data_IF_773049851822
#
_entry.id   IF_773049851822
#
_cell.length_a   1.000
_cell.length_b   1.000
_cell.length_c   1.000
_cell.angle_alpha   90.00
_cell.angle_beta   90.00
_cell.angle_gamma   90.00
#
_symmetry.space_group_name_H-M   'P 1'
#
loop_
_entity.id
_entity.type
_entity.pdbx_description
1 polymer ?
#
# COMPACT_ATOMS: atom_id res chain seq x y z
N UNK A 1 12.62 19.58 -28.61
CA UNK A 1 11.42 19.29 -28.48
C UNK A 1 10.74 19.05 -26.58
N UNK A 2 9.90 18.68 -26.69
CA UNK A 2 9.22 18.58 -25.46
C UNK A 2 9.08 17.48 -24.82
N UNK A 3 9.15 17.08 -22.92
CA UNK A 3 8.79 15.68 -22.78
C UNK A 3 8.02 16.37 -21.42
N UNK A 4 7.00 15.19 -21.27
CA UNK A 4 6.04 15.21 -20.45
C UNK A 4 5.49 13.43 -20.21
N UNK A 5 5.16 13.18 -19.07
CA UNK A 5 4.52 11.98 -18.78
C UNK A 5 3.64 11.22 -19.92
N UNK A 6 3.46 9.78 -20.23
CA UNK A 6 2.39 9.25 -21.29
C UNK A 6 1.09 9.34 -20.57
N UNK A 7 0.78 9.02 -19.70
CA UNK A 7 -0.44 9.26 -18.76
C UNK A 7 -0.59 10.22 -17.65
N UNK A 8 -2.01 10.52 -17.23
CA UNK A 8 -2.12 11.12 -15.91
C UNK A 8 -3.49 11.20 -15.38
N UNK A 9 -3.93 10.97 -14.22
CA UNK A 9 -5.29 10.77 -13.27
C UNK A 9 -5.40 11.85 -12.60
N UNK A 10 -6.88 12.31 -12.89
CA UNK A 10 -7.09 12.86 -11.83
C UNK A 10 -8.69 12.92 -11.75
N UNK A 11 -9.42 13.65 -10.41
CA UNK A 11 -10.75 13.05 -10.25
C UNK A 11 -11.18 14.53 -9.73
N UNK A 12 -12.32 13.79 -10.72
CA UNK A 12 -13.92 15.18 -11.00
C UNK A 12 -13.67 16.27 -9.60
N UNK A 13 -13.18 17.15 -9.64
CA UNK A 13 -13.51 18.04 -8.68
C UNK A 13 -12.56 18.75 -8.49
N UNK A 14 -10.97 18.17 -8.73
CA UNK A 14 -9.75 18.03 -7.91
C UNK A 14 -9.38 18.79 -8.90
N UNK A 15 -7.46 18.98 -9.04
CA UNK A 15 -6.52 19.20 -10.16
C UNK A 15 -5.91 18.41 -10.76
N UNK A 16 -4.93 18.72 -11.71
CA UNK A 16 -4.16 17.95 -12.18
C UNK A 16 -3.07 18.88 -12.55
N UNK A 17 -1.58 18.42 -12.23
CA UNK A 17 -0.89 19.01 -12.55
C UNK A 17 0.51 18.68 -13.97
N UNK A 18 -0.09 18.68 -14.96
CA UNK A 18 1.02 18.05 -15.92
C UNK A 18 2.47 18.54 -16.08
N UNK A 19 3.52 17.62 -15.81
CA UNK A 19 4.66 18.21 -15.59
C UNK A 19 5.52 18.37 -17.18
N UNK A 20 5.99 19.32 -17.37
CA UNK A 20 6.53 19.52 -18.72
C UNK A 20 7.94 20.49 -18.67
N UNK A 21 8.72 20.23 -19.40
CA UNK A 21 9.87 20.26 -19.85
C UNK A 21 9.89 20.55 -21.63
N UNK A 22 10.89 21.68 -21.82
CA UNK A 22 10.65 22.01 -23.23
C UNK A 22 12.59 22.22 -23.52
N UNK A 23 12.41 21.96 -24.70
CA UNK A 23 14.18 21.81 -25.34
C UNK A 23 14.50 22.62 -26.87
N UNK A 24 15.30 23.18 -26.92
CA UNK A 24 15.49 23.69 -28.33
C UNK A 24 17.22 23.94 -28.17
N UNK A 25 17.56 24.10 -29.66
CA UNK A 25 19.34 24.21 -29.53
C UNK A 25 19.78 25.40 -28.96
N UNK A 26 20.89 25.33 -28.28
CA UNK A 26 21.49 26.28 -27.13
C UNK A 26 22.09 27.38 -28.30
N UNK A 27 21.94 27.14 -29.43
CA UNK A 27 22.07 28.31 -30.45
C UNK A 27 21.43 29.22 -30.80
N UNK A 28 19.80 28.94 -30.33
CA UNK A 28 18.76 29.62 -30.52
C UNK A 28 18.49 30.43 -28.96
N UNK A 29 18.09 31.73 -29.29
CA UNK A 29 17.83 32.67 -28.22
C UNK A 29 16.91 33.17 -28.17
N UNK A 30 15.94 33.23 -27.48
CA UNK A 30 14.89 33.69 -26.82
C UNK A 30 14.61 34.62 -26.85
N UNK A 31 15.18 35.60 -27.00
CA UNK A 31 15.39 37.27 -26.26
C UNK A 31 14.08 37.95 -26.36
N UNK A 32 13.11 37.82 -26.85
CA UNK A 32 12.03 38.56 -27.05
C UNK A 32 10.83 37.25 -26.43
N UNK A 33 10.72 36.48 -25.93
CA UNK A 33 10.01 35.63 -25.47
C UNK A 33 9.90 34.39 -25.85
N UNK A 34 8.96 33.34 -25.52
CA UNK A 34 8.28 32.24 -25.82
C UNK A 34 6.94 32.22 -25.60
N UNK A 35 6.26 32.27 -26.65
CA UNK A 35 4.96 31.67 -26.96
C UNK A 35 4.17 30.42 -26.49
N UNK A 36 3.44 30.16 -25.36
CA UNK A 36 3.40 28.71 -24.98
C UNK A 36 2.17 28.72 -24.99
N UNK A 37 1.51 27.15 -25.91
CA UNK A 37 0.44 26.62 -26.31
C UNK A 37 0.33 25.57 -25.51
N UNK A 38 -1.07 25.32 -25.34
CA UNK A 38 -1.73 23.99 -24.74
C UNK A 38 -2.65 23.64 -25.99
N UNK A 39 -3.20 22.65 -26.12
CA UNK A 39 -3.86 21.92 -26.79
C UNK A 39 -4.60 20.82 -26.28
N UNK A 40 -5.75 20.68 -26.55
CA UNK A 40 -6.83 19.10 -26.47
C UNK A 40 -6.98 18.69 -27.68
N UNK A 41 -7.31 17.49 -27.91
CA UNK A 41 -8.04 16.85 -29.26
C UNK A 41 -7.25 17.72 -30.78
N UNK A 42 -6.04 17.61 -29.88
CA UNK A 42 -4.46 18.27 -31.63
C UNK A 42 -5.06 17.59 -32.89
N UNK A 43 -5.23 16.20 -33.04
CA UNK A 43 -5.53 15.64 -34.68
C UNK A 43 -7.45 15.68 -34.59
N UNK A 44 -8.14 16.28 -33.68
CA UNK A 44 -9.72 16.33 -33.93
C UNK A 44 -10.06 17.90 -34.06
N UNK A 45 -11.16 18.26 -32.88
CA UNK A 45 -11.33 19.45 -32.76
C UNK A 45 -10.34 19.86 -31.97
N UNK A 46 -9.41 20.13 -32.04
CA UNK A 46 -8.32 21.07 -31.65
C UNK A 46 -9.12 22.39 -30.67
N UNK A 47 -8.76 22.01 -29.34
CA UNK A 47 -9.17 23.16 -28.09
C UNK A 47 -8.00 23.74 -27.33
N UNK A 48 -8.43 25.61 -27.20
CA UNK A 48 -7.04 25.77 -27.05
C UNK A 48 -7.24 26.16 -25.32
N UNK A 49 -6.55 24.96 -25.10
CA UNK A 49 -6.47 24.95 -23.32
C UNK A 49 -5.68 26.12 -22.51
N UNK A 50 -4.44 26.35 -22.91
CA UNK A 50 -3.69 27.92 -22.62
C UNK A 50 -3.02 28.36 -23.73
N UNK A 51 -3.30 29.76 -23.44
CA UNK A 51 -2.51 30.43 -24.85
C UNK A 51 -1.30 31.61 -23.91
N UNK A 52 -0.65 32.34 -24.33
CA UNK A 52 0.07 33.07 -23.59
C UNK A 52 -0.39 34.70 -23.86
N UNK A 53 -1.06 34.32 -24.93
CA UNK A 53 -2.59 35.35 -24.70
C UNK A 53 -3.64 35.14 -24.36
N UNK A 54 -4.10 35.01 -22.90
CA UNK A 54 -5.29 34.43 -22.28
C UNK A 54 -6.54 34.89 -23.44
N UNK A 55 -7.10 35.72 -24.22
CA UNK A 55 -7.84 35.79 -24.92
C UNK A 55 -8.53 34.89 -25.71
N UNK A 56 -7.28 34.38 -26.22
CA UNK A 56 -7.13 33.21 -27.46
C UNK A 56 -7.84 32.02 -26.84
N UNK A 57 -7.82 31.44 -25.29
CA UNK A 57 -7.64 30.22 -24.89
C UNK A 57 -9.81 30.04 -24.50
N UNK A 58 -9.80 29.28 -25.18
CA UNK A 58 -11.13 28.60 -25.30
C UNK A 58 -12.10 29.01 -23.42
N UNK A 59 -13.17 29.16 -23.71
CA UNK A 59 -14.40 29.45 -22.75
C UNK A 59 -14.41 28.25 -21.18
N UNK A 60 -13.83 26.73 -21.85
CA UNK A 60 -14.09 25.99 -20.88
C UNK A 60 -12.98 25.71 -20.16
N UNK A 61 -11.63 26.12 -20.63
CA UNK A 61 -10.63 26.33 -20.26
C UNK A 61 -9.86 28.27 -19.29
N UNK A 62 -10.79 29.14 -19.53
CA UNK A 62 -10.14 30.10 -18.90
C UNK A 62 -10.68 30.14 -17.12
N UNK A 63 -9.51 30.88 -16.50
CA UNK A 63 -9.43 30.22 -14.99
C UNK A 63 -9.39 29.29 -14.66
N UNK A 64 -8.99 28.40 -15.53
CA UNK A 64 -8.74 26.40 -14.46
C UNK A 64 -7.66 26.15 -15.53
N UNK A 65 -7.04 26.36 -16.28
CA UNK A 65 -5.95 26.32 -16.86
C UNK A 65 -4.75 27.41 -16.63
N UNK A 66 -3.66 27.03 -15.68
CA UNK A 66 -2.92 27.93 -15.53
C UNK A 66 -1.30 27.54 -15.60
N UNK A 67 -0.53 28.16 -16.74
CA UNK A 67 0.55 27.59 -16.24
C UNK A 67 1.65 27.99 -15.45
N UNK A 68 2.22 26.76 -15.26
CA UNK A 68 3.06 27.32 -13.83
C UNK A 68 4.65 27.31 -13.84
N UNK A 69 5.22 26.46 -14.79
CA UNK A 69 6.53 26.75 -15.25
C UNK A 69 7.00 28.05 -16.23
N UNK A 70 8.76 28.79 -15.74
CA UNK A 70 9.10 29.52 -16.36
C UNK A 70 9.46 28.75 -17.35
N UNK A 71 9.17 29.67 -18.61
CA UNK A 71 9.60 28.76 -20.07
C UNK A 71 11.42 29.32 -20.18
N UNK A 72 11.51 30.43 -19.67
CA UNK A 72 13.13 30.69 -19.45
C UNK A 72 13.90 29.71 -18.77
N UNK A 73 13.24 28.99 -17.77
CA UNK A 73 13.64 27.68 -17.37
C UNK A 73 13.95 26.60 -18.03
N UNK A 74 12.81 26.32 -19.22
CA UNK A 74 12.47 25.70 -19.69
C UNK A 74 11.65 24.36 -19.17
N UNK A 75 10.81 25.03 -18.16
CA UNK A 75 9.51 24.64 -17.65
C UNK A 75 7.93 24.74 -18.38
N UNK A 76 7.30 23.91 -18.72
CA UNK A 76 6.32 24.17 -19.74
C UNK A 76 4.98 23.80 -18.41
N UNK A 77 4.92 23.63 -17.34
CA UNK A 77 4.22 22.63 -16.60
C UNK A 77 3.06 23.50 -16.40
N UNK A 78 2.19 22.81 -16.74
CA UNK A 78 0.34 23.00 -16.61
C UNK A 78 -0.65 22.48 -15.17
N UNK A 79 -0.96 23.43 -14.30
CA UNK A 79 -2.15 23.47 -13.74
C UNK A 79 -3.64 23.59 -14.62
N UNK A 80 -4.23 22.17 -14.54
CA UNK A 80 -5.61 22.22 -14.89
C UNK A 80 -6.49 21.89 -13.31
N UNK A 81 -7.34 23.21 -13.06
CA UNK A 81 -7.68 22.79 -11.42
C UNK A 81 -9.57 22.55 -12.06
N UNK A 82 -10.35 21.96 -10.65
CA UNK A 82 -11.55 22.13 -11.28
C UNK A 82 -12.03 20.96 -12.26
N UNK A 83 -11.25 19.89 -12.25
CA UNK A 83 -11.55 19.03 -12.99
C UNK A 83 -13.12 18.55 -13.25
N UNK A 84 -13.12 18.17 -14.48
CA UNK A 84 -14.45 17.91 -15.51
C UNK A 84 -14.71 16.30 -15.61
N UNK A 85 -15.15 15.59 -15.77
CA UNK A 85 -15.19 14.37 -16.75
C UNK A 85 -14.84 13.91 -18.32
N UNK A 86 -15.21 16.18 -18.83
CA UNK A 86 -15.41 16.48 -20.27
C UNK A 86 -13.48 16.60 -20.77
N UNK A 87 -12.57 17.06 -19.57
CA UNK A 87 -11.23 17.34 -19.28
C UNK A 87 -10.33 16.08 -20.22
N UNK A 88 -11.11 14.88 -19.68
CA UNK A 88 -10.11 14.01 -19.93
C UNK A 88 -9.96 13.71 -21.77
N UNK A 89 -8.64 13.32 -21.86
CA UNK A 89 -8.16 13.15 -23.53
C UNK A 89 -6.66 13.43 -23.19
N UNK A 90 -6.53 13.73 -24.77
CA UNK A 90 -4.89 13.79 -25.38
C UNK A 90 -5.12 15.62 -25.13
N UNK A 91 -3.64 15.80 -24.68
CA UNK A 91 -3.24 17.29 -24.89
C UNK A 91 -2.00 17.31 -25.36
N UNK A 92 -2.09 18.00 -26.04
CA UNK A 92 -0.20 18.77 -26.75
C UNK A 92 0.17 19.92 -26.52
N UNK A 93 1.26 20.07 -26.01
CA UNK A 93 2.29 21.00 -26.24
C UNK A 93 2.95 21.89 -27.37
N UNK A 94 3.02 23.44 -27.60
CA UNK A 94 3.48 23.66 -28.60
C UNK A 94 4.33 24.89 -27.84
N UNK A 95 5.53 25.18 -28.61
CA UNK A 95 5.95 26.59 -28.58
C UNK A 95 6.77 27.20 -28.90
N UNK A 96 6.64 28.70 -29.23
CA UNK A 96 6.88 29.43 -30.24
C UNK A 96 8.09 30.37 -30.09
N UNK A 97 9.05 30.46 -30.58
CA UNK A 97 9.85 31.42 -29.77
C UNK A 97 9.86 32.88 -30.90
N UNK A 98 9.30 34.36 -30.07
CA UNK A 98 9.33 35.25 -30.90
C UNK A 98 10.28 35.57 -32.20
N UNK A 99 9.52 35.49 -33.28
CA UNK A 99 10.40 35.84 -34.78
C UNK A 99 11.44 34.32 -35.02
N UNK A 100 11.07 33.53 -34.24
CA UNK A 100 12.26 32.63 -34.15
C UNK A 100 10.95 31.07 -34.70
N UNK A 101 12.02 29.56 -34.44
CA UNK A 101 11.33 28.49 -34.85
C UNK A 101 10.31 28.36 -34.11
N UNK A 102 9.52 27.06 -34.68
CA UNK A 102 8.27 26.64 -33.70
C UNK A 102 8.26 25.40 -33.41
N UNK A 103 8.41 24.56 -32.28
CA UNK A 103 8.23 23.13 -31.86
C UNK A 103 6.69 22.75 -31.07
N UNK A 104 6.71 21.69 -31.66
CA UNK A 104 5.07 20.78 -30.75
C UNK A 104 5.96 19.63 -30.64
N UNK A 105 5.12 19.26 -29.15
CA UNK A 105 5.26 17.81 -28.82
C UNK A 105 4.83 16.84 -29.87
N UNK A 106 5.58 15.64 -29.61
CA UNK A 106 5.78 14.44 -31.01
C UNK A 106 4.35 13.80 -30.54
N UNK A 107 4.30 13.47 -29.32
CA UNK A 107 3.22 12.59 -28.93
C UNK A 107 2.43 13.68 -28.02
N UNK A 108 0.90 13.08 -27.02
CA UNK A 108 0.09 13.40 -26.57
C UNK A 108 0.76 13.05 -24.88
N UNK A 109 -0.04 13.82 -23.96
CA UNK A 109 -0.01 13.04 -22.73
C UNK A 109 -1.84 12.98 -22.68
N UNK A 110 -2.28 11.89 -22.34
CA UNK A 110 -3.34 11.18 -21.86
C UNK A 110 -4.19 11.89 -20.68
N UNK A 111 -4.98 12.64 -20.11
CA UNK A 111 -5.53 12.94 -18.98
C UNK A 111 -6.30 11.76 -19.24
N UNK A 112 -6.87 11.15 -18.22
CA UNK A 112 -8.27 10.37 -17.12
C UNK A 112 -8.67 10.95 -16.12
N UNK A 113 -9.70 11.24 -16.00
CA UNK A 113 -11.00 11.99 -15.22
C UNK A 113 -11.77 10.93 -14.62
N UNK A 114 -11.78 10.39 -13.59
CA UNK A 114 -12.48 9.35 -12.72
C UNK A 114 -13.31 10.22 -11.68
N UNK A 115 -14.80 10.42 -11.61
CA UNK A 115 -15.78 10.54 -10.64
C UNK A 115 -15.32 10.75 -9.22
N UNK A 116 -14.75 9.16 -9.22
CA UNK A 116 -14.42 9.09 -7.55
C UNK A 116 -12.85 8.48 -7.67
N UNK A 117 -12.09 8.71 -6.01
CA UNK A 117 -11.20 8.08 -5.95
C UNK A 117 -11.09 6.38 -6.13
N UNK A 118 -10.29 6.15 -6.83
CA UNK A 118 -9.34 4.94 -7.10
C UNK A 118 -9.03 4.57 -5.82
N UNK A 119 -8.98 2.87 -5.67
CA UNK A 119 -8.47 2.45 -4.40
C UNK A 119 -6.52 2.38 -4.27
N UNK A 120 -6.27 3.41 -3.38
CA UNK A 120 -4.67 3.28 -3.27
C UNK A 120 -4.17 1.74 -3.58
N UNK A 121 -3.24 1.24 -4.34
CA UNK A 121 -2.25 0.23 -4.50
C UNK A 121 -1.57 -0.29 -3.55
N UNK A 122 -1.87 -1.26 -2.69
CA UNK A 122 -0.91 -2.03 -1.56
C UNK A 122 0.40 -2.85 -2.31
N UNK A 123 1.19 -2.64 -2.12
CA UNK A 123 2.53 -3.81 -2.75
C UNK A 123 2.69 -4.12 -1.42
N UNK A 124 2.66 -5.32 -1.06
CA UNK A 124 3.66 -6.12 -0.09
C UNK A 124 3.91 -7.29 -0.34
N UNK A 125 4.88 -7.85 0.52
CA UNK A 125 5.23 -9.55 0.63
C UNK A 125 4.06 -10.54 1.06
N UNK A 126 4.15 -11.58 -0.04
CA UNK A 126 2.65 -12.94 0.14
C UNK A 126 2.79 -12.84 1.73
N UNK A 127 3.94 -13.45 2.04
CA UNK A 127 4.33 -13.29 4.28
C UNK A 127 4.94 -12.75 4.66
N UNK A 128 4.88 -12.48 5.43
CA UNK A 128 5.64 -11.67 7.14
C UNK A 128 6.33 -12.51 7.70
N UNK A 129 7.53 -12.54 8.20
CA UNK A 129 8.40 -13.20 9.69
C UNK A 129 7.73 -12.36 10.75
N UNK A 130 7.21 -13.16 11.76
CA UNK A 130 7.59 -12.18 13.30
C UNK A 130 8.93 -12.05 13.74
N UNK A 131 8.75 -10.56 14.09
CA UNK A 131 9.68 -10.24 14.50
C UNK A 131 10.87 -9.50 13.24
N UNK A 132 10.82 -10.14 12.38
CA UNK A 132 11.68 -9.66 11.39
C UNK A 132 11.34 -8.01 10.27
N UNK A 133 11.76 -7.21 10.13
CA UNK A 133 11.46 -5.66 9.31
C UNK A 133 10.69 -6.78 7.95
N UNK A 134 9.82 -5.72 7.97
CA UNK A 134 9.26 -5.97 6.36
C UNK A 134 8.84 -4.40 6.00
N UNK A 135 8.81 -4.48 4.87
CA UNK A 135 8.54 -3.20 3.60
C UNK A 135 7.61 -3.36 2.90
N UNK A 136 6.44 -2.13 2.99
CA UNK A 136 5.01 -2.28 2.24
C UNK A 136 4.89 -0.59 1.61
N UNK A 137 4.57 -0.62 0.27
CA UNK A 137 4.47 0.13 0.15
C UNK A 137 2.86 0.73 -0.60
N UNK A 138 2.13 1.80 -0.39
CA UNK A 138 1.15 2.11 -0.86
C UNK A 138 1.19 3.28 -2.00
N UNK A 139 0.65 3.06 -3.02
CA UNK A 139 0.54 4.24 -4.15
C UNK A 139 -0.50 4.30 -4.53
N UNK A 140 -0.78 5.66 -5.18
CA UNK A 140 -1.65 6.85 -5.58
C UNK A 140 -1.34 7.36 -6.82
N UNK A 141 -1.91 7.17 -7.72
CA UNK A 141 -1.54 8.42 -9.46
C UNK A 141 -1.91 9.52 -8.94
N UNK A 142 -3.17 9.83 -8.33
CA UNK A 142 -3.29 11.09 -8.02
C UNK A 142 -2.57 12.27 -7.50
N UNK A 143 -2.10 13.07 -8.08
CA UNK A 143 -1.11 14.48 -7.28
C UNK A 143 -2.10 15.57 -7.80
N UNK A 144 -2.54 16.43 -6.76
CA UNK A 144 -2.89 18.02 -7.04
C UNK A 144 -2.31 18.70 -5.83
N UNK A 145 -1.06 19.32 -6.20
CA UNK A 145 -0.24 19.84 -5.15
C UNK A 145 -1.06 21.20 -4.58
N UNK A 146 -2.02 22.02 -4.92
CA UNK A 146 -2.91 22.92 -4.61
C UNK A 146 -4.19 22.54 -3.83
N UNK A 147 -4.39 21.33 -3.44
CA UNK A 147 -5.47 20.53 -3.07
C UNK A 147 -4.91 20.03 -1.71
N UNK A 148 -6.03 19.15 -1.21
CA UNK A 148 -5.77 18.15 -0.11
C UNK A 148 -5.54 16.85 -0.11
N UNK A 149 -5.37 16.24 -1.29
CA UNK A 149 -4.79 14.84 -1.48
C UNK A 149 -4.03 14.56 -0.26
N UNK A 150 -4.50 13.42 0.55
CA UNK A 150 -3.84 13.38 1.67
C UNK A 150 -3.84 11.35 1.39
N UNK A 151 -2.65 10.70 1.88
CA UNK A 151 -2.19 9.11 1.48
C UNK A 151 -1.80 9.05 3.08
N UNK A 152 -2.15 7.70 3.47
CA UNK A 152 -1.75 7.69 4.91
C UNK A 152 -1.77 6.21 4.64
N UNK A 153 -0.86 5.51 6.13
CA UNK A 153 -0.74 4.27 6.32
C UNK A 153 -2.11 4.10 7.58
N UNK A 154 -2.84 2.93 7.78
CA UNK A 154 -3.88 2.80 9.03
C UNK A 154 -3.80 1.36 9.26
N UNK A 155 -3.30 1.19 11.07
CA UNK A 155 -3.52 -0.25 11.30
C UNK A 155 -2.36 -0.18 11.84
N UNK A 156 -1.13 -0.06 11.56
CA UNK A 156 0.15 -0.10 11.92
C UNK A 156 0.68 0.60 13.38
N UNK A 157 1.80 -0.55 14.31
CA UNK A 157 2.20 0.01 15.68
C UNK A 157 3.11 1.39 15.08
N UNK A 158 2.83 2.45 15.61
CA UNK A 158 3.83 3.65 15.47
C UNK A 158 4.96 3.88 16.58
N UNK A 159 5.04 3.09 17.25
CA UNK A 159 6.25 2.53 18.11
C UNK A 159 7.43 1.90 17.92
N UNK A 160 7.25 0.81 16.57
CA UNK A 160 7.94 -0.29 15.92
C UNK A 160 7.95 -0.11 14.31
N UNK A 161 7.59 1.31 13.89
CA UNK A 161 7.47 1.30 12.68
C UNK A 161 8.00 2.92 11.92
N UNK A 162 8.38 2.81 10.75
CA UNK A 162 8.67 3.92 10.05
C UNK A 162 8.08 4.14 8.76
N UNK A 163 7.68 5.24 8.68
CA UNK A 163 6.11 5.87 7.66
C UNK A 163 7.85 6.80 6.63
N UNK A 164 7.85 6.19 5.21
CA UNK A 164 8.51 8.06 4.85
C UNK A 164 7.73 7.91 3.29
N UNK A 165 7.56 9.24 2.73
CA UNK A 165 6.75 9.51 1.79
C UNK A 165 7.51 10.35 0.51
N UNK A 166 7.07 9.34 -0.46
CA UNK A 166 7.64 9.56 -1.67
C UNK A 166 6.93 10.42 -2.79
N UNK A 167 6.87 12.20 -3.07
CA UNK A 167 6.14 12.36 -4.40
C UNK A 167 6.88 12.27 -5.63
N UNK A 168 6.42 11.45 -6.41
CA UNK A 168 6.84 11.85 -7.91
C UNK A 168 6.18 13.33 -8.74
N UNK A 169 6.26 13.97 -9.70
CA UNK A 169 5.86 15.22 -10.41
C UNK A 169 6.76 15.37 -10.95
N UNK A 170 7.53 14.69 -11.97
CA UNK A 170 8.58 15.27 -12.68
C UNK A 170 7.75 14.30 -14.33
N UNK A 171 8.41 14.48 -15.80
CA UNK A 171 8.36 14.42 -16.85
C UNK A 171 8.16 13.32 -17.17
N UNK A 172 8.58 11.86 -16.25
CA UNK A 172 8.35 10.46 -16.11
C UNK A 172 6.63 10.40 -15.56
N UNK A 173 6.43 10.91 -14.78
CA UNK A 173 5.06 10.85 -14.09
C UNK A 173 4.78 11.68 -12.69
N UNK A 174 3.16 11.78 -12.48
CA UNK A 174 3.04 12.23 -11.41
C UNK A 174 2.33 10.61 -10.42
N UNK A 175 2.48 11.14 -8.75
CA UNK A 175 2.20 10.27 -8.04
C UNK A 175 2.29 10.57 -7.08
N UNK A 176 1.99 9.37 -5.64
CA UNK A 176 2.31 9.55 -4.58
C UNK A 176 2.59 8.29 -4.32
N UNK A 177 3.52 7.84 -3.21
CA UNK A 177 3.75 6.23 -2.63
C UNK A 177 4.38 7.34 -1.26
N UNK A 178 3.70 6.13 -0.48
CA UNK A 178 3.94 5.42 1.14
C UNK A 178 5.08 4.08 1.01
N UNK A 179 6.03 4.71 1.98
CA UNK A 179 7.06 3.63 2.29
C UNK A 179 6.46 3.24 4.10
N UNK A 180 6.34 2.14 4.62
CA UNK A 180 5.88 1.71 5.65
C UNK A 180 7.02 0.37 5.62
N UNK A 181 8.24 0.87 6.80
CA UNK A 181 8.51 -0.14 7.41
C UNK A 181 8.69 -0.34 8.51
N UNK A 182 8.45 -1.69 8.90
CA UNK A 182 7.85 -2.29 10.32
C UNK A 182 8.38 -3.87 10.48
N UNK A 183 8.11 -3.87 11.82
CA UNK A 183 8.43 -5.55 12.38
C UNK A 183 6.83 -5.94 13.06
N UNK A 184 6.72 -7.09 12.21
CA UNK A 184 5.26 -7.48 13.17
C UNK A 184 4.99 -8.43 13.86
N UNK A 185 4.44 -8.62 15.29
CA UNK A 185 4.50 -9.67 15.84
C UNK A 185 3.49 -10.48 15.31
N UNK A 186 3.17 -11.77 16.19
CA UNK A 186 2.46 -13.20 15.82
C UNK A 186 0.92 -12.48 15.89
N UNK A 187 0.69 -11.39 17.01
CA UNK A 187 -0.88 -10.88 17.17
C UNK A 187 -1.19 -10.28 16.07
N UNK A 188 -0.19 -9.91 15.24
CA UNK A 188 -0.85 -9.58 13.78
C UNK A 188 -1.36 -9.93 13.08
N UNK A 189 -0.91 -11.30 12.82
CA UNK A 189 -1.57 -12.18 11.94
C UNK A 189 -3.03 -11.94 11.61
N UNK A 190 -3.67 -12.59 10.27
CA UNK A 190 -5.27 -12.21 10.07
C UNK A 190 -5.95 -10.78 10.42
N UNK A 191 -4.76 -9.47 10.92
CA UNK A 191 -5.35 -8.38 10.89
C UNK A 191 -5.17 -7.65 9.43
N UNK A 192 -5.67 -6.73 9.69
CA UNK A 192 -5.91 -5.98 8.34
C UNK A 192 -5.14 -4.74 8.45
N UNK A 193 -3.95 -4.38 7.42
CA UNK A 193 -3.41 -3.29 7.48
C UNK A 193 -3.84 -2.17 6.16
N UNK A 194 -4.76 -0.66 6.20
CA UNK A 194 -5.02 0.04 5.59
C UNK A 194 -4.11 0.75 5.04
N UNK A 195 -4.31 1.32 4.09
CA UNK A 195 -3.93 2.70 3.14
C UNK A 195 -4.94 3.24 2.70
N UNK A 196 -5.10 4.68 3.82
CA UNK A 196 -6.25 5.74 2.73
C UNK A 196 -6.06 6.47 1.90
N UNK A 197 -6.70 6.68 1.04
CA UNK A 197 -6.79 8.12 0.00
C UNK A 197 -8.21 8.62 0.61
N UNK A 198 -7.55 10.05 1.13
CA UNK A 198 -8.63 10.99 0.97
C UNK A 198 -8.07 12.40 -0.22
N UNK A 199 -9.52 12.62 -0.53
CA UNK A 199 -9.38 14.31 -0.73
C UNK A 199 -10.67 14.82 -0.90
N UNK A 200 -10.55 16.14 0.12
CA UNK A 200 -11.66 16.95 0.64
C UNK A 200 -12.34 15.64 1.38
N UNK A 201 -14.09 15.65 1.47
CA UNK A 201 -14.76 14.35 1.81
C UNK A 201 -14.96 13.11 1.69
N UNK A 202 -14.43 12.81 0.11
CA UNK A 202 -13.80 11.69 -0.58
C UNK A 202 -12.95 10.65 0.33
N UNK A 203 -13.23 9.34 -0.06
CA UNK A 203 -12.22 8.71 0.45
C UNK A 203 -12.26 7.27 0.16
N UNK A 204 -11.10 6.89 -1.11
CA UNK A 204 -10.79 4.97 -1.05
C UNK A 204 -9.97 4.86 -0.01
N UNK A 205 -9.74 3.72 0.16
CA UNK A 205 -9.08 2.68 1.32
C UNK A 205 -8.78 1.23 0.47
N UNK A 206 -7.27 0.92 0.37
CA UNK A 206 -6.79 -0.02 -0.12
C UNK A 206 -6.66 -1.08 1.36
N UNK A 207 -6.45 -2.13 0.66
CA UNK A 207 -6.82 -3.25 2.11
C UNK A 207 -5.65 -4.29 2.36
N UNK A 208 -4.95 -4.78 2.99
CA UNK A 208 -3.99 -5.93 2.89
C UNK A 208 -4.55 -7.21 4.20
N UNK A 209 -4.33 -7.69 4.11
CA UNK A 209 -4.32 -9.00 5.11
C UNK A 209 -3.17 -9.46 5.36
N UNK A 210 -2.65 -9.25 6.83
CA UNK A 210 -1.32 -9.67 6.96
C UNK A 210 -1.11 -11.28 7.27
N UNK A 211 0.26 -11.83 6.61
CA UNK A 211 -0.19 -13.44 6.53
C UNK A 211 1.46 -13.69 7.39
N UNK A 212 1.67 -13.09 8.91
CA UNK A 212 2.67 -13.33 9.99
C UNK A 212 3.19 -14.96 10.07
N UNK A 213 3.99 -15.76 9.82
CA UNK A 213 4.45 -16.53 10.13
C UNK A 213 5.15 -16.73 11.28
N UNK A 214 4.91 -17.57 12.28
CA UNK A 214 5.28 -17.68 13.53
C UNK A 214 5.04 -19.09 14.25
N UNK A 215 5.70 -19.41 14.89
CA UNK A 215 5.65 -20.57 15.69
C UNK A 215 4.43 -21.20 16.55
N UNK A 216 4.17 -22.11 16.96
CA UNK A 216 2.41 -21.92 17.58
C UNK A 216 2.38 -21.00 19.18
N UNK A 217 1.86 -19.84 19.12
CA UNK A 217 1.81 -19.14 20.54
C UNK A 217 0.42 -19.55 21.02
N UNK A 218 0.84 -19.18 22.55
CA UNK A 218 0.04 -19.87 23.57
C UNK A 218 -0.92 -20.88 23.46
N UNK A 219 0.11 -22.20 23.49
CA UNK A 219 0.48 -23.30 23.61
C UNK A 219 -0.10 -23.72 25.04
N UNK A 220 -1.20 -24.60 25.25
CA UNK A 220 -1.45 -25.37 26.90
C UNK A 220 -1.79 -26.31 26.77
N UNK A 221 -2.37 -27.10 27.37
CA UNK A 221 -2.58 -28.26 28.02
C UNK A 221 -4.35 -28.11 28.87
N UNK A 222 -4.89 -28.66 28.07
CA UNK A 222 -6.15 -29.02 29.29
C UNK A 222 -6.69 -30.43 28.82
N UNK A 223 -7.23 -30.46 30.29
CA UNK A 223 -7.57 -31.85 30.78
C UNK A 223 -9.19 -31.90 31.12
N UNK A 224 -9.33 -33.20 30.46
CA UNK A 224 -11.22 -33.92 30.95
C UNK A 224 -10.75 -35.44 31.26
N UNK A 225 -11.39 -35.75 32.28
CA UNK A 225 -11.77 -34.46 33.40
C UNK A 225 -10.53 -33.59 33.94
N UNK A 226 -10.76 -32.70 34.85
CA UNK A 226 -9.66 -31.55 35.36
C UNK A 226 -8.82 -32.60 36.01
N UNK A 227 -7.84 -31.91 36.20
CA UNK A 227 -6.17 -32.92 36.52
C UNK A 227 -6.39 -33.39 38.31
N UNK A 228 -7.77 -32.53 38.84
CA UNK A 228 -7.50 -32.93 40.38
C UNK A 228 -9.05 -33.70 40.15
N UNK A 229 -8.81 -34.70 41.40
CA UNK A 229 -9.49 -35.89 41.54
C UNK A 229 -9.75 -36.70 40.50
N UNK A 230 -8.94 -37.03 39.85
CA UNK A 230 -8.36 -37.95 39.15
C UNK A 230 -8.04 -39.73 39.96
N UNK A 231 -9.51 -40.77 39.57
CA UNK A 231 -9.47 -41.89 40.40
C UNK A 231 -8.48 -42.72 39.67
N UNK A 232 -7.70 -43.67 40.52
CA UNK A 232 -7.70 -45.12 39.86
C UNK A 232 -8.53 -45.75 38.97
N UNK A 233 -8.32 -46.09 37.43
CA UNK A 233 -9.42 -46.86 36.60
C UNK A 233 -10.66 -45.75 35.56
N UNK A 234 -9.61 -44.21 36.12
CA UNK A 234 -10.50 -43.67 35.76
C UNK A 234 -9.97 -43.26 33.71
N UNK A 235 -10.45 -42.59 32.98
CA UNK A 235 -9.68 -42.02 31.63
C UNK A 235 -9.70 -40.65 31.45
N UNK A 236 -8.48 -40.42 31.08
CA UNK A 236 -8.19 -38.47 30.94
C UNK A 236 -7.42 -38.49 29.91
N UNK A 237 -8.58 -37.57 29.49
CA UNK A 237 -7.94 -37.04 28.16
C UNK A 237 -7.08 -35.89 28.38
N UNK A 238 -6.11 -35.39 27.98
CA UNK A 238 -5.11 -34.14 27.47
C UNK A 238 -5.10 -33.79 26.55
N UNK A 239 -5.12 -32.49 26.20
CA UNK A 239 -5.84 -32.03 24.42
C UNK A 239 -4.72 -30.79 24.60
N UNK A 240 -4.11 -30.80 23.69
CA UNK A 240 -2.72 -29.68 23.49
C UNK A 240 -3.53 -28.26 22.52
N UNK A 241 -3.77 -27.39 23.64
CA UNK A 241 -4.58 -26.03 22.70
C UNK A 241 -3.68 -24.95 22.44
N UNK A 242 -3.66 -24.38 21.08
CA UNK A 242 -3.13 -23.84 20.43
C UNK A 242 -3.98 -22.46 19.97
N UNK A 243 -3.33 -21.08 20.61
CA UNK A 243 -4.35 -20.19 20.29
C UNK A 243 -4.06 -19.65 18.75
N UNK A 244 -2.72 -19.35 18.34
CA UNK A 244 -2.77 -19.52 17.11
C UNK A 244 -1.35 -20.03 16.28
N UNK A 245 -1.44 -20.51 15.18
CA UNK A 245 -0.04 -20.81 14.34
C UNK A 245 -0.33 -20.30 12.84
N UNK A 246 0.46 -20.10 12.16
CA UNK A 246 1.04 -19.81 11.14
C UNK A 246 2.02 -19.94 10.45
N UNK A 247 2.70 -21.03 9.57
CA UNK A 247 1.50 -21.87 9.06
C UNK A 247 1.28 -22.93 9.98
N UNK A 248 0.09 -23.97 9.19
CA UNK A 248 -0.80 -24.51 10.12
C UNK A 248 0.08 -25.81 10.76
N UNK A 249 -0.36 -25.96 12.55
CA UNK A 249 0.50 -27.12 12.99
C UNK A 249 0.62 -28.25 12.04
N UNK A 250 1.89 -28.92 12.09
CA UNK A 250 2.48 -29.71 11.48
C UNK A 250 2.65 -31.31 12.31
N UNK A 251 2.86 -31.31 13.50
CA UNK A 251 3.50 -32.41 14.42
C UNK A 251 2.95 -31.81 15.62
N UNK A 252 2.54 -33.31 16.45
CA UNK A 252 2.69 -32.73 18.68
C UNK A 252 3.48 -33.61 18.71
N UNK A 253 3.75 -33.25 20.18
CA UNK A 253 4.80 -34.37 20.85
C UNK A 253 4.20 -34.27 22.65
N UNK A 254 3.87 -35.44 23.26
CA UNK A 254 3.50 -35.21 24.39
C UNK A 254 4.98 -35.55 24.86
N UNK A 255 4.85 -35.13 26.53
CA UNK A 255 6.13 -35.24 27.18
C UNK A 255 5.60 -35.90 28.85
N UNK A 256 5.56 -36.92 29.18
CA UNK A 256 5.64 -37.24 31.21
C UNK A 256 7.08 -36.75 31.50
N UNK A 257 7.26 -36.44 32.41
CA UNK A 257 8.62 -35.85 33.25
C UNK A 257 9.82 -35.75 32.71
N UNK A 258 9.43 -35.28 31.01
CA UNK A 258 10.65 -35.16 30.10
C UNK A 258 10.68 -36.59 29.10
N UNK A 259 9.84 -37.76 29.27
CA UNK A 259 10.20 -38.87 28.45
C UNK A 259 9.04 -38.65 27.29
N UNK A 260 8.92 -38.92 26.56
CA UNK A 260 7.69 -38.88 25.13
C UNK A 260 6.99 -39.99 25.54
N UNK A 261 5.61 -39.57 25.35
CA UNK A 261 4.41 -40.70 25.42
C UNK A 261 3.27 -40.24 24.70
N UNK A 262 3.37 -39.61 23.38
CA UNK A 262 2.22 -39.26 22.46
C UNK A 262 2.71 -38.43 21.34
N UNK A 263 2.14 -38.91 20.07
CA UNK A 263 2.71 -37.51 19.06
C UNK A 263 1.06 -36.89 18.59
N UNK A 264 0.09 -37.17 19.05
CA UNK A 264 -1.80 -36.85 18.62
C UNK A 264 -1.81 -35.59 19.35
N UNK A 265 -2.60 -34.88 18.86
CA UNK A 265 -3.17 -33.31 19.26
C UNK A 265 -3.66 -33.88 21.00
N UNK A 266 -4.52 -34.84 21.10
CA UNK A 266 -4.97 -35.35 21.99
C UNK A 266 -4.49 -36.69 22.74
N UNK A 267 -3.68 -36.66 24.11
CA UNK A 267 -3.11 -37.61 24.84
C UNK A 267 -4.46 -38.09 25.89
N UNK A 268 -4.50 -39.68 25.35
CA UNK A 268 -5.70 -40.45 26.35
C UNK A 268 -5.08 -41.00 27.28
N UNK A 269 -5.09 -40.90 28.38
CA UNK A 269 -5.16 -42.08 29.38
C UNK A 269 -6.01 -43.00 30.05
N UNK A 270 -6.17 -44.11 29.97
CA UNK A 270 -7.21 -45.34 30.02
C UNK A 270 -6.57 -45.94 31.57
N UNK A 271 -8.05 -46.26 32.34
CA UNK A 271 -7.20 -47.43 33.49
C UNK A 271 -6.43 -46.26 34.29
N UNK A 272 -6.40 -45.12 34.52
CA UNK A 272 -5.15 -44.74 34.49
C UNK A 272 -4.59 -45.50 36.40
N UNK A 273 -3.35 -45.45 36.54
CA UNK A 273 -2.76 -45.68 37.67
C UNK A 273 -2.24 -45.27 38.53
N UNK A 274 -1.68 -45.36 39.66
CA UNK A 274 -0.39 -44.62 40.08
C UNK A 274 0.68 -44.08 39.50
N UNK A 275 1.34 -44.91 39.06
CA UNK A 275 2.46 -44.64 38.10
C UNK A 275 2.12 -43.36 37.25
N UNK A 276 0.54 -42.88 36.84
CA UNK A 276 0.41 -41.86 35.86
C UNK A 276 0.65 -40.57 36.12
N UNK A 277 0.84 -40.59 37.83
CA UNK A 277 0.98 -39.68 38.05
C UNK A 277 2.85 -38.60 37.90
N UNK A 278 2.57 -37.24 37.51
CA UNK A 278 3.72 -36.75 37.11
C UNK A 278 3.09 -35.33 36.08
N UNK A 279 4.50 -35.07 35.92
CA UNK A 279 4.09 -33.49 34.77
C UNK A 279 3.82 -33.92 33.59
N UNK A 280 3.32 -33.35 32.72
CA UNK A 280 2.64 -33.73 31.76
C UNK A 280 2.58 -32.66 30.76
N UNK A 281 3.56 -32.26 29.38
CA UNK A 281 3.40 -31.11 28.90
C UNK A 281 3.13 -31.69 27.07
N UNK A 282 3.01 -30.77 26.29
CA UNK A 282 2.76 -30.43 24.79
C UNK A 282 4.00 -29.65 24.09
N UNK A 283 4.55 -30.06 23.47
CA UNK A 283 4.98 -29.22 21.94
C UNK A 283 4.04 -29.48 21.11
N UNK A 284 3.55 -28.05 20.33
CA UNK A 284 3.07 -28.02 18.96
C UNK A 284 4.39 -27.69 17.78
N UNK A 285 4.24 -27.94 16.72
CA UNK A 285 5.48 -27.75 15.92
C UNK A 285 4.32 -27.50 14.19
N UNK A 286 5.02 -26.51 14.04
CA UNK A 286 5.19 -26.29 12.61
C UNK A 286 6.41 -26.07 12.05
N UNK A 287 6.22 -25.52 10.53
CA UNK A 287 7.66 -25.20 9.53
C UNK A 287 8.13 -23.73 10.07
N UNK A 288 8.24 -23.13 10.91
CA UNK A 288 8.95 -21.83 11.74
C UNK A 288 9.20 -22.04 12.85
N UNK A 289 8.46 -23.32 13.95
CA UNK A 289 9.33 -23.69 15.23
C UNK A 289 8.21 -24.17 15.79
N UNK A 290 8.09 -24.57 17.25
CA UNK A 290 7.86 -24.88 18.45
C UNK A 290 7.20 -24.10 19.51
N UNK A 291 6.13 -24.46 19.80
CA UNK A 291 5.13 -23.53 20.49
C UNK A 291 4.94 -25.08 22.13
N UNK A 292 5.95 -24.96 23.26
CA UNK A 292 5.91 -25.61 24.45
C UNK A 292 4.56 -25.04 24.86
N UNK A 293 3.90 -25.95 25.70
CA UNK A 293 2.72 -25.63 26.90
C UNK A 293 3.72 -25.49 28.16
N UNK A 294 3.08 -24.92 29.33
CA UNK A 294 3.66 -24.66 30.12
C UNK A 294 3.04 -26.47 31.06
N UNK A 295 4.05 -26.95 32.08
CA UNK A 295 4.15 -28.62 32.53
C UNK A 295 2.13 -27.88 33.45
N UNK A 296 1.46 -28.94 33.30
CA UNK A 296 0.08 -29.86 34.46
C UNK A 296 0.56 -30.97 35.33
N UNK A 297 0.55 -30.80 36.38
CA UNK A 297 0.64 -32.02 37.05
C UNK A 297 -0.95 -32.63 37.13
N UNK A 298 -1.02 -34.29 36.75
CA UNK A 298 -1.57 -34.94 36.92
C UNK A 298 -1.93 -35.82 38.18
N UNK A 299 -3.15 -35.24 39.18
CA UNK A 299 -3.14 -35.90 40.49
C UNK A 299 -4.20 -37.03 40.18
N UNK A 300 -3.74 -38.72 40.68
CA UNK A 300 -4.53 -39.39 41.01
C UNK A 300 -4.86 -40.13 42.74
#
# INVERSE_FOLDING_TARGET
GVTYPESLWGVRGSCVLIPCALSYPDSVVASEGIVAIWYKDYNDQKTLVYHSDAREVDAGFRGRAHLLGDLAARNCSLLLAELRPQDAGPYRFRFEIVNGDRWSAVRDVMLSVSDDLERPIIASPEEQTEGQTSTLECSTPYVCPPGDVSLRWEGYDPQVSVVSSLLQLDTSGAGRRLTLTTSFSWKDHSKKLLCELSYGSRKATGEVILRVRHAPKDTQVSATPSTQNVRVGDTVSLTCEVSSSYPPISAYHWYKDGVAVGTEKTLILRDVGREDYGQYHCEAQNAVGVGTAPAVTLYI
#
